data_IF_706558208432
#
_entry.id   IF_706558208432
#
_cell.length_a   1.000
_cell.length_b   1.000
_cell.length_c   1.000
_cell.angle_alpha   90.00
_cell.angle_beta   90.00
_cell.angle_gamma   90.00
#
_symmetry.space_group_name_H-M   'P 1'
#
loop_
_entity.id
_entity.type
_entity.pdbx_description
1 polymer ?
#
# COMPACT_ATOMS: atom_id res chain seq x y z
N UNK A 1 -266.69 49.51 69.13
CA UNK A 1 -266.24 48.62 70.46
C UNK A 1 -265.58 47.16 70.63
N UNK A 2 -264.36 46.97 70.93
CA UNK A 2 -264.13 45.84 71.90
C UNK A 2 -263.52 44.56 70.91
N UNK A 3 -262.76 44.57 70.75
CA UNK A 3 -261.85 43.10 71.84
C UNK A 3 -262.39 41.64 70.92
N UNK A 4 -261.60 41.30 70.77
CA UNK A 4 -260.22 40.26 71.28
C UNK A 4 -259.50 39.28 70.45
N UNK A 5 -257.89 39.07 70.05
CA UNK A 5 -257.10 38.26 69.71
C UNK A 5 -257.35 37.35 68.41
N UNK A 6 -258.20 37.41 67.81
CA UNK A 6 -257.79 37.09 66.47
C UNK A 6 -257.22 37.00 65.53
N UNK A 7 -256.88 38.62 65.14
CA UNK A 7 -256.28 39.27 64.30
C UNK A 7 -254.92 39.75 64.61
N UNK A 8 -254.64 39.46 65.70
CA UNK A 8 -252.79 39.58 66.00
C UNK A 8 -252.11 38.53 65.44
N UNK A 9 -252.99 37.46 65.68
CA UNK A 9 -251.54 36.43 65.85
C UNK A 9 -251.89 35.96 64.28
N UNK A 10 -252.46 35.94 62.87
CA UNK A 10 -252.30 35.97 61.38
C UNK A 10 -251.59 36.82 60.77
N UNK A 11 -251.33 38.40 61.68
CA UNK A 11 -250.32 39.27 61.51
C UNK A 11 -248.89 38.79 61.72
N UNK A 12 -248.79 38.21 62.91
CA UNK A 12 -247.24 37.69 63.69
C UNK A 12 -246.86 36.53 62.73
N UNK A 13 -247.91 35.48 62.12
CA UNK A 13 -247.26 34.57 61.35
C UNK A 13 -246.63 35.30 59.99
N UNK A 14 -247.26 35.74 59.37
CA UNK A 14 -247.27 36.34 58.02
C UNK A 14 -245.45 37.37 58.10
N UNK A 15 -245.23 38.28 58.87
CA UNK A 15 -243.99 38.91 59.26
C UNK A 15 -243.05 37.76 59.30
N UNK A 16 -243.50 36.74 59.80
CA UNK A 16 -242.47 35.61 60.01
C UNK A 16 -241.78 34.81 58.69
N UNK A 17 -242.37 34.63 58.28
CA UNK A 17 -242.25 34.31 56.61
C UNK A 17 -241.68 35.26 55.40
N UNK A 18 -242.19 36.91 56.12
CA UNK A 18 -240.68 37.58 54.78
C UNK A 18 -239.35 37.59 55.54
N UNK A 19 -239.23 37.75 56.79
CA UNK A 19 -237.49 37.77 56.96
C UNK A 19 -237.12 36.60 56.83
N UNK A 20 -238.03 35.55 56.31
CA UNK A 20 -236.88 34.19 56.19
C UNK A 20 -236.77 34.37 54.27
N UNK A 21 -237.27 35.20 54.02
CA UNK A 21 -237.36 35.12 52.27
C UNK A 21 -236.25 36.18 52.31
N UNK A 22 -236.28 37.13 53.40
CA UNK A 22 -235.13 38.13 53.02
C UNK A 22 -233.40 37.49 53.20
N UNK A 23 -233.41 36.72 53.95
CA UNK A 23 -232.16 36.05 54.30
C UNK A 23 -231.56 35.22 53.30
N UNK A 24 -232.69 34.52 52.34
CA UNK A 24 -232.47 33.59 51.56
C UNK A 24 -231.79 34.28 50.12
N UNK A 25 -232.23 35.68 50.03
CA UNK A 25 -231.94 36.72 48.81
C UNK A 25 -230.61 37.29 49.30
N UNK A 26 -230.16 37.35 50.19
CA UNK A 26 -228.97 37.96 50.81
C UNK A 26 -227.76 37.15 50.88
N UNK A 27 -228.03 35.62 50.96
CA UNK A 27 -226.77 34.73 50.69
C UNK A 27 -227.15 34.55 49.22
N UNK A 28 -227.93 34.82 48.61
CA UNK A 28 -227.90 34.20 46.90
C UNK A 28 -226.87 35.52 46.26
N UNK A 29 -227.09 36.67 46.49
CA UNK A 29 -226.30 37.97 46.62
C UNK A 29 -225.01 37.80 46.89
N UNK A 30 -224.27 37.07 47.58
CA UNK A 30 -222.88 36.84 48.18
C UNK A 30 -222.51 36.23 47.40
N UNK A 31 -223.06 35.41 47.36
CA UNK A 31 -222.77 33.56 46.40
C UNK A 31 -222.11 34.50 45.02
N UNK A 32 -223.03 34.96 44.39
CA UNK A 32 -223.07 35.38 43.02
C UNK A 32 -221.62 36.59 42.68
N UNK A 33 -221.30 37.77 44.16
CA UNK A 33 -220.30 38.50 43.91
C UNK A 33 -219.19 37.53 44.17
N UNK A 34 -219.28 36.40 44.67
CA UNK A 34 -217.94 35.50 45.12
C UNK A 34 -217.90 34.84 43.70
N UNK A 35 -218.64 34.78 42.80
CA UNK A 35 -218.19 33.70 41.58
C UNK A 35 -217.90 34.76 40.48
N UNK A 36 -218.37 35.92 40.46
CA UNK A 36 -217.49 37.28 39.46
C UNK A 36 -216.59 37.38 39.84
N UNK A 37 -216.45 37.45 40.88
CA UNK A 37 -214.93 38.27 41.40
C UNK A 37 -214.05 36.90 41.03
N UNK A 38 -213.52 35.42 40.67
CA UNK A 38 -213.69 34.30 40.38
C UNK A 38 -212.82 34.30 39.34
N UNK A 39 -213.79 34.32 38.04
CA UNK A 39 -214.47 34.58 37.27
C UNK A 39 -213.30 36.05 36.67
N UNK A 40 -213.47 37.25 36.85
CA UNK A 40 -212.23 38.04 36.84
C UNK A 40 -211.22 37.90 37.18
N UNK A 41 -210.85 37.05 38.21
CA UNK A 41 -208.78 36.42 38.53
C UNK A 41 -208.57 35.50 37.41
N UNK A 42 -209.51 34.50 37.20
CA UNK A 42 -209.24 33.58 35.91
C UNK A 42 -208.84 34.64 34.68
N UNK A 43 -209.62 35.50 34.21
CA UNK A 43 -209.44 36.22 33.19
C UNK A 43 -208.24 37.29 33.21
N UNK A 44 -208.01 37.42 34.11
CA UNK A 44 -206.73 38.37 34.60
C UNK A 44 -205.38 37.22 34.49
N UNK A 45 -205.39 35.92 34.64
CA UNK A 45 -204.37 35.18 34.67
C UNK A 45 -203.53 34.95 33.59
N UNK A 46 -205.05 34.33 32.33
CA UNK A 46 -204.80 33.74 31.20
C UNK A 46 -204.46 35.17 30.57
N UNK A 47 -204.74 36.50 30.97
CA UNK A 47 -204.17 37.81 29.90
C UNK A 47 -202.65 37.46 30.06
N UNK A 48 -201.87 37.41 31.48
CA UNK A 48 -201.25 37.48 31.51
C UNK A 48 -200.36 36.28 30.97
N UNK A 49 -200.30 35.68 31.12
CA UNK A 49 -200.01 34.13 30.39
C UNK A 49 -199.93 34.60 29.02
N UNK A 50 -201.27 35.05 28.51
CA UNK A 50 -200.66 35.28 27.13
C UNK A 50 -199.70 36.33 26.55
N UNK A 51 -199.64 37.54 27.02
CA UNK A 51 -198.55 38.58 27.03
C UNK A 51 -197.09 37.93 27.64
N UNK A 52 -196.92 36.65 28.35
CA UNK A 52 -195.85 36.36 28.57
C UNK A 52 -195.23 35.30 27.29
N UNK A 53 -196.17 35.15 26.53
CA UNK A 53 -195.83 33.93 25.52
C UNK A 53 -195.99 35.20 24.43
N UNK A 54 -196.88 36.35 23.97
CA UNK A 54 -196.35 36.75 23.18
C UNK A 54 -194.83 37.36 23.15
N UNK A 55 -194.65 38.14 23.94
CA UNK A 55 -193.27 38.54 24.69
C UNK A 55 -192.29 37.67 24.28
N UNK A 56 -192.17 35.85 24.91
CA UNK A 56 -191.20 34.92 24.58
C UNK A 56 -191.13 34.40 22.95
N UNK A 57 -192.34 34.90 22.20
CA UNK A 57 -192.63 34.73 20.45
C UNK A 57 -191.60 36.18 20.21
N UNK A 58 -191.39 37.35 20.63
CA UNK A 58 -190.91 38.30 19.97
C UNK A 58 -189.23 38.51 20.41
N UNK A 59 -189.05 37.36 21.68
CA UNK A 59 -187.90 37.45 21.75
C UNK A 59 -187.29 36.19 20.97
N UNK A 60 -187.70 34.96 20.43
CA UNK A 60 -187.47 33.67 19.89
C UNK A 60 -187.17 34.34 18.36
N UNK A 61 -187.92 34.97 17.45
CA UNK A 61 -187.42 35.56 16.64
C UNK A 61 -187.00 36.81 16.64
N UNK A 62 -186.66 37.77 17.59
CA UNK A 62 -185.33 38.31 17.26
C UNK A 62 -184.16 37.60 17.39
N UNK A 63 -184.09 36.46 18.32
CA UNK A 63 -183.06 35.47 18.73
C UNK A 63 -182.39 35.09 17.32
N UNK A 64 -183.61 34.31 16.35
CA UNK A 64 -183.53 33.86 15.05
C UNK A 64 -183.03 34.89 13.78
N UNK A 65 -183.31 36.11 14.10
CA UNK A 65 -182.72 37.06 13.18
C UNK A 65 -181.55 37.48 13.67
N UNK A 66 -180.99 37.66 14.41
CA UNK A 66 -179.96 37.29 15.09
C UNK A 66 -178.83 36.28 14.88
N UNK A 67 -178.94 35.22 14.85
CA UNK A 67 -178.21 34.21 14.50
C UNK A 67 -178.55 33.66 13.12
N UNK A 68 -179.59 34.05 12.26
CA UNK A 68 -179.38 34.23 10.82
C UNK A 68 -178.01 34.67 9.87
N UNK A 69 -178.26 36.07 10.86
CA UNK A 69 -176.72 36.90 10.42
C UNK A 69 -175.52 36.96 11.03
N UNK A 70 -175.68 35.90 12.32
CA UNK A 70 -174.53 35.65 12.67
C UNK A 70 -173.86 34.26 11.79
N UNK A 71 -175.10 33.40 11.04
CA UNK A 71 -174.76 32.86 10.20
C UNK A 71 -174.05 33.00 8.70
N UNK A 72 -175.02 34.27 8.63
CA UNK A 72 -174.17 34.64 7.28
C UNK A 72 -173.23 35.29 7.57
N UNK A 73 -172.83 36.17 8.44
CA UNK A 73 -171.68 36.56 8.53
C UNK A 73 -170.43 35.67 8.87
N UNK A 74 -170.48 34.45 9.78
CA UNK A 74 -169.18 33.77 9.54
C UNK A 74 -169.34 32.93 7.87
N UNK A 75 -170.40 32.88 7.08
CA UNK A 75 -169.95 32.14 6.00
C UNK A 75 -169.02 33.16 5.23
N UNK A 76 -169.71 34.28 5.61
CA UNK A 76 -168.89 35.61 4.84
C UNK A 76 -167.45 35.61 5.09
N UNK A 77 -166.73 35.06 6.12
CA UNK A 77 -165.87 35.03 6.99
C UNK A 77 -165.48 33.87 6.41
N UNK A 78 -165.65 32.81 6.09
CA UNK A 78 -165.46 31.58 6.15
C UNK A 78 -165.01 31.66 4.49
N UNK A 79 -166.00 32.20 3.77
CA UNK A 79 -165.87 32.71 2.23
C UNK A 79 -164.09 33.06 1.52
N UNK A 80 -164.33 34.22 2.78
CA UNK A 80 -163.11 34.92 2.27
C UNK A 80 -161.44 34.76 2.79
N UNK A 81 -161.74 33.76 3.75
CA UNK A 81 -160.38 32.92 4.42
C UNK A 81 -160.23 31.90 3.40
N UNK A 82 -161.06 30.89 2.88
CA UNK A 82 -160.99 29.87 1.54
C UNK A 82 -160.75 31.02 0.48
N UNK A 83 -160.79 31.71 0.39
CA UNK A 83 -160.25 32.83 -0.82
C UNK A 83 -158.68 33.16 -0.56
N UNK A 84 -158.33 33.37 0.81
CA UNK A 84 -157.09 34.15 1.25
C UNK A 84 -156.76 32.69 1.62
N UNK A 85 -156.67 31.28 1.61
CA UNK A 85 -155.73 30.33 1.85
C UNK A 85 -155.81 29.91 0.37
N UNK A 86 -156.73 30.12 -0.78
CA UNK A 86 -156.35 29.43 -1.91
C UNK A 86 -154.97 30.48 -2.73
N UNK A 87 -155.30 31.66 -2.23
CA UNK A 87 -154.27 32.79 -2.58
C UNK A 87 -153.00 32.34 -1.51
N UNK A 88 -153.00 31.93 -0.14
CA UNK A 88 -151.55 31.69 0.06
C UNK A 88 -150.91 30.85 -0.46
N UNK A 89 -151.99 29.16 -0.98
CA UNK A 89 -151.75 28.32 -1.42
C UNK A 89 -151.55 28.45 -3.10
N UNK A 90 -151.61 29.04 -3.77
CA UNK A 90 -150.93 29.39 -5.25
C UNK A 90 -149.43 30.13 -4.91
N UNK A 91 -149.39 31.09 -4.01
CA UNK A 91 -148.13 31.80 -3.36
C UNK A 91 -147.42 30.83 -3.65
N UNK A 92 -147.58 29.75 -2.40
CA UNK A 92 -147.05 28.61 -1.57
C UNK A 92 -146.21 27.98 -2.91
N UNK A 93 -147.37 27.19 -4.11
CA UNK A 93 -147.00 26.59 -5.02
C UNK A 93 -146.08 27.10 -5.96
N UNK A 94 -146.49 28.78 -6.29
CA UNK A 94 -145.00 29.09 -6.85
C UNK A 94 -143.89 29.29 -6.31
N UNK A 95 -143.85 29.71 -5.53
CA UNK A 95 -142.51 30.25 -4.57
C UNK A 95 -141.43 28.50 -4.04
N UNK A 96 -142.54 27.57 -4.03
CA UNK A 96 -141.76 26.31 -4.18
C UNK A 96 -141.34 25.55 -5.85
N UNK A 97 -142.05 26.15 -6.71
CA UNK A 97 -141.08 25.92 -8.18
C UNK A 97 -140.49 26.67 -8.95
N UNK A 98 -140.26 27.90 -7.94
CA UNK A 98 -138.97 29.06 -7.88
C UNK A 98 -138.16 28.68 -7.25
N UNK A 99 -138.12 28.14 -6.17
CA UNK A 99 -136.87 27.83 -5.40
C UNK A 99 -136.69 26.31 -5.82
N UNK A 100 -137.27 25.53 -6.32
CA UNK A 100 -137.01 24.28 -7.12
C UNK A 100 -136.08 24.53 -8.41
N UNK A 101 -136.52 25.56 -9.11
CA UNK A 101 -135.93 25.90 -10.39
C UNK A 101 -134.78 26.64 -10.08
N UNK A 102 -134.13 27.41 -8.66
CA UNK A 102 -133.18 27.96 -7.97
C UNK A 102 -132.09 27.05 -7.75
N UNK A 103 -132.90 26.03 -7.17
CA UNK A 103 -131.93 24.59 -6.82
C UNK A 103 -131.03 23.59 -7.82
N UNK A 104 -132.35 23.49 -8.86
CA UNK A 104 -131.62 23.58 -10.32
C UNK A 104 -130.43 24.09 -10.59
N UNK A 105 -130.67 25.06 -10.98
CA UNK A 105 -129.63 26.30 -11.29
C UNK A 105 -128.56 26.39 -10.74
N UNK A 106 -128.66 25.86 -9.24
CA UNK A 106 -127.13 26.20 -8.14
C UNK A 106 -126.66 24.44 -8.17
N UNK A 107 -127.35 23.85 -8.54
CA UNK A 107 -126.57 22.53 -8.53
C UNK A 107 -125.46 22.32 -10.26
N UNK A 108 -126.42 22.80 -10.90
CA UNK A 108 -125.46 23.14 -12.38
C UNK A 108 -124.57 23.66 -12.06
N UNK A 109 -124.60 25.32 -11.73
CA UNK A 109 -123.65 26.11 -11.43
C UNK A 109 -122.51 25.63 -10.59
N UNK A 110 -122.90 24.95 -8.97
CA UNK A 110 -122.09 24.16 -8.48
C UNK A 110 -120.75 22.95 -9.27
N UNK A 111 -121.54 22.30 -10.28
CA UNK A 111 -120.93 21.48 -11.13
C UNK A 111 -120.13 22.01 -11.82
N UNK A 112 -120.52 23.02 -12.65
CA UNK A 112 -119.46 23.88 -13.80
C UNK A 112 -118.58 24.25 -13.06
N UNK A 113 -118.43 25.58 -11.56
CA UNK A 113 -117.61 25.50 -10.95
C UNK A 113 -116.38 24.42 -10.58
N UNK A 114 -116.92 23.49 -10.03
CA UNK A 114 -116.04 22.25 -9.93
C UNK A 114 -115.26 21.73 -11.25
N UNK A 115 -115.87 21.65 -12.27
CA UNK A 115 -115.24 21.32 -13.52
C UNK A 115 -114.27 22.29 -13.58
N UNK A 116 -114.55 23.57 -13.56
CA UNK A 116 -113.34 24.65 -14.26
C UNK A 116 -112.43 25.17 -12.85
N UNK A 117 -112.52 24.70 -11.34
CA UNK A 117 -111.71 24.41 -11.08
C UNK A 117 -110.57 23.46 -11.46
N UNK A 118 -111.00 22.21 -11.14
CA UNK A 118 -110.28 21.08 -12.02
C UNK A 118 -109.45 21.00 -13.33
N UNK A 119 -110.27 21.99 -14.22
CA UNK A 119 -109.70 22.09 -15.37
C UNK A 119 -108.40 23.33 -15.18
N UNK A 120 -108.68 24.29 -14.26
CA UNK A 120 -107.62 25.63 -13.55
C UNK A 120 -106.27 24.54 -12.95
N UNK A 121 -106.82 24.06 -12.22
CA UNK A 121 -105.67 23.03 -11.11
C UNK A 121 -104.87 21.95 -11.84
N UNK A 122 -105.72 21.39 -13.39
CA UNK A 122 -104.43 20.24 -13.57
C UNK A 122 -103.96 21.43 -14.65
N UNK A 123 -104.38 22.27 -15.14
CA UNK A 123 -103.75 23.21 -16.39
C UNK A 123 -102.70 24.00 -15.17
N UNK A 124 -102.59 24.52 -14.50
CA UNK A 124 -101.60 25.35 -13.16
C UNK A 124 -100.89 24.03 -13.17
N UNK A 125 -100.89 22.56 -12.98
CA UNK A 125 -100.14 21.54 -12.36
C UNK A 125 -99.28 21.27 -13.96
N UNK A 126 -99.64 21.24 -15.11
CA UNK A 126 -98.95 21.38 -16.16
C UNK A 126 -98.21 21.92 -16.54
N UNK A 127 -98.34 23.44 -16.28
CA UNK A 127 -97.63 24.59 -16.30
C UNK A 127 -96.39 24.64 -15.24
N UNK A 128 -96.84 24.37 -14.28
CA UNK A 128 -95.48 24.21 -13.09
C UNK A 128 -94.62 22.93 -13.58
N UNK A 129 -95.15 21.88 -14.02
CA UNK A 129 -94.36 20.38 -14.62
C UNK A 129 -93.56 21.22 -15.76
N UNK A 130 -94.18 21.51 -16.76
CA UNK A 130 -93.08 22.46 -17.83
C UNK A 130 -92.52 23.56 -17.62
N UNK A 131 -92.64 24.03 -16.54
CA UNK A 131 -91.77 25.44 -16.13
C UNK A 131 -90.38 24.67 -15.21
N UNK A 132 -90.41 23.82 -15.02
CA UNK A 132 -89.27 22.46 -14.06
C UNK A 132 -88.62 21.94 -14.77
N UNK A 133 -89.55 21.40 -15.99
CA UNK A 133 -88.70 20.41 -17.24
C UNK A 133 -88.15 21.85 -17.75
N UNK A 134 -88.21 22.56 -18.79
CA UNK A 134 -87.75 24.26 -19.59
C UNK A 134 -86.51 24.34 -18.69
N UNK A 135 -86.33 23.85 -16.90
CA UNK A 135 -85.42 25.21 -16.27
C UNK A 135 -84.48 23.79 -15.86
N UNK A 136 -84.70 22.66 -15.73
CA UNK A 136 -83.81 21.40 -16.08
C UNK A 136 -83.45 21.26 -17.29
N UNK A 137 -83.57 21.66 -18.99
CA UNK A 137 -83.31 21.82 -20.02
C UNK A 137 -82.51 22.72 -20.12
N UNK A 138 -82.26 24.02 -19.33
CA UNK A 138 -81.80 25.27 -19.18
C UNK A 138 -80.54 25.31 -18.26
N UNK A 139 -80.81 24.52 -17.35
CA UNK A 139 -78.96 24.13 -16.74
C UNK A 139 -78.25 22.88 -17.70
N UNK A 140 -79.19 21.65 -18.35
CA UNK A 140 -78.40 21.11 -19.23
C UNK A 140 -77.76 21.50 -20.25
N UNK A 141 -78.38 22.54 -21.06
CA UNK A 141 -77.67 23.28 -21.71
C UNK A 141 -76.65 23.91 -21.54
N UNK A 142 -76.84 25.23 -20.06
CA UNK A 142 -75.69 25.63 -19.81
C UNK A 142 -74.41 24.88 -19.72
N UNK A 143 -74.53 23.82 -18.63
CA UNK A 143 -73.99 22.63 -18.74
C UNK A 143 -72.44 22.24 -19.62
N UNK A 144 -73.39 22.04 -20.94
CA UNK A 144 -73.26 21.31 -22.54
C UNK A 144 -72.15 22.94 -23.18
N UNK A 145 -72.93 23.87 -22.43
CA UNK A 145 -71.86 25.14 -23.44
C UNK A 145 -70.79 25.76 -22.55
N UNK A 146 -70.85 25.38 -21.27
CA UNK A 146 -69.52 25.48 -20.55
C UNK A 146 -68.71 24.08 -20.84
N UNK A 147 -68.73 23.29 -21.02
CA UNK A 147 -68.08 21.83 -21.21
C UNK A 147 -67.70 22.23 -22.63
N UNK A 148 -68.32 22.49 -23.58
CA UNK A 148 -68.09 22.58 -24.90
C UNK A 148 -66.47 23.75 -24.85
N UNK A 149 -67.45 24.96 -24.66
CA UNK A 149 -66.35 26.19 -23.91
C UNK A 149 -64.78 25.63 -23.32
N UNK A 150 -64.88 24.85 -22.29
CA UNK A 150 -63.95 24.35 -21.44
C UNK A 150 -62.74 23.49 -22.48
N UNK A 151 -63.69 22.69 -23.36
CA UNK A 151 -63.25 21.66 -24.61
C UNK A 151 -62.49 22.37 -25.61
N UNK A 152 -63.11 23.36 -26.12
CA UNK A 152 -62.34 24.65 -27.11
C UNK A 152 -61.15 24.87 -26.48
N UNK A 153 -61.30 25.84 -25.29
CA UNK A 153 -59.93 26.34 -24.87
C UNK A 153 -58.73 25.03 -24.37
N UNK A 154 -58.96 23.26 -24.36
CA UNK A 154 -58.13 23.15 -24.00
C UNK A 154 -57.45 22.48 -25.40
N UNK A 155 -58.66 22.53 -26.21
CA UNK A 155 -58.08 22.04 -27.55
C UNK A 155 -56.95 23.01 -28.50
N UNK A 156 -57.52 24.86 -27.94
CA UNK A 156 -56.34 25.70 -28.26
C UNK A 156 -55.30 25.79 -27.74
N UNK A 157 -54.73 25.19 -26.76
CA UNK A 157 -53.46 24.70 -25.82
C UNK A 157 -53.10 24.12 -26.37
N UNK A 158 -53.58 22.71 -26.76
CA UNK A 158 -53.16 21.07 -27.26
C UNK A 158 -52.11 21.44 -28.63
N UNK A 159 -53.02 22.60 -29.64
CA UNK A 159 -52.61 23.38 -31.29
C UNK A 159 -51.07 24.37 -30.58
N UNK A 160 -51.34 24.92 -29.40
CA UNK A 160 -50.21 25.59 -29.53
C UNK A 160 -49.18 24.70 -29.04
N UNK A 161 -49.16 23.53 -28.12
CA UNK A 161 -48.27 23.05 -27.91
C UNK A 161 -47.29 22.44 -28.93
N UNK A 162 -48.67 21.95 -29.25
CA UNK A 162 -47.87 20.93 -31.42
C UNK A 162 -47.48 21.65 -31.81
N UNK A 163 -47.49 22.73 -31.97
CA UNK A 163 -46.68 23.95 -33.04
C UNK A 163 -45.37 24.37 -32.53
N UNK A 164 -45.35 24.47 -31.10
CA UNK A 164 -43.84 24.85 -30.55
C UNK A 164 -43.27 23.60 -30.25
N UNK A 165 -44.07 22.02 -30.28
CA UNK A 165 -42.86 20.72 -30.13
C UNK A 165 -42.37 20.86 -31.80
N UNK A 166 -43.10 21.11 -32.64
CA UNK A 166 -42.81 20.73 -34.32
C UNK A 166 -41.76 22.12 -34.91
N UNK A 167 -41.93 23.30 -34.02
CA UNK A 167 -40.81 23.93 -34.21
C UNK A 167 -39.28 23.54 -33.24
N UNK A 168 -39.59 23.01 -32.28
CA UNK A 168 -38.30 22.63 -31.25
C UNK A 168 -38.49 21.30 -32.40
N UNK A 169 -38.48 20.80 -32.84
CA UNK A 169 -38.25 19.03 -33.50
C UNK A 169 -37.67 19.62 -34.66
N UNK A 170 -37.86 21.01 -35.23
CA UNK A 170 -37.24 21.06 -36.78
C UNK A 170 -35.90 21.84 -36.38
N UNK A 171 -35.69 22.75 -35.24
CA UNK A 171 -34.73 23.22 -34.78
C UNK A 171 -33.39 22.24 -34.20
N UNK A 172 -34.11 21.08 -33.62
CA UNK A 172 -33.13 20.01 -33.13
C UNK A 172 -32.72 19.48 -34.31
N UNK A 173 -33.39 19.24 -35.37
CA UNK A 173 -33.33 18.38 -36.34
C UNK A 173 -31.61 19.29 -37.49
N UNK A 174 -32.09 20.51 -38.06
CA UNK A 174 -31.26 21.67 -38.24
C UNK A 174 -30.05 21.22 -37.39
N UNK A 175 -30.27 21.80 -35.96
CA UNK A 175 -28.87 21.68 -34.95
C UNK A 175 -27.79 19.86 -35.57
N UNK A 176 -28.59 19.19 -35.68
CA UNK A 176 -27.84 17.25 -35.68
C UNK A 176 -27.51 17.18 -37.10
N UNK A 177 -27.93 18.34 -37.95
CA UNK A 177 -27.27 18.11 -39.79
C UNK A 177 -26.02 18.75 -39.46
N UNK A 178 -26.28 19.66 -38.76
CA UNK A 178 -25.15 20.69 -38.61
C UNK A 178 -24.01 20.39 -37.82
N UNK A 179 -24.41 19.49 -36.83
CA UNK A 179 -23.38 18.87 -35.92
C UNK A 179 -22.44 17.56 -36.79
N UNK A 180 -23.58 17.02 -37.42
CA UNK A 180 -22.55 15.91 -38.29
C UNK A 180 -21.47 15.93 -39.09
N UNK A 181 -21.76 17.13 -39.91
CA UNK A 181 -20.92 17.81 -40.50
C UNK A 181 -19.44 17.74 -40.33
N UNK A 182 -19.19 18.65 -38.85
CA UNK A 182 -17.92 18.74 -38.25
C UNK A 182 -17.35 17.24 -37.73
N UNK A 183 -18.43 16.15 -37.42
CA UNK A 183 -17.67 14.97 -36.76
C UNK A 183 -17.44 14.42 -38.04
N UNK A 184 -17.59 14.35 -38.86
CA UNK A 184 -17.38 13.35 -40.22
C UNK A 184 -15.66 14.19 -40.67
N UNK A 185 -15.92 15.70 -40.90
CA UNK A 185 -14.64 16.00 -41.04
C UNK A 185 -13.63 15.81 -40.02
N UNK A 186 -13.79 15.94 -38.76
CA UNK A 186 -12.93 15.68 -37.58
C UNK A 186 -12.43 14.12 -37.79
N UNK A 187 -13.24 13.52 -37.88
CA UNK A 187 -13.05 11.98 -38.44
C UNK A 187 -11.91 11.33 -39.11
N UNK A 188 -12.19 12.38 -40.36
CA UNK A 188 -11.05 12.66 -41.33
C UNK A 188 -9.66 12.81 -40.81
N UNK A 189 -9.58 13.64 -40.46
CA UNK A 189 -8.26 14.36 -39.78
C UNK A 189 -7.71 13.63 -38.92
N UNK A 190 -8.56 12.88 -38.47
CA UNK A 190 -7.90 11.68 -37.22
C UNK A 190 -7.51 10.75 -37.95
N UNK A 191 -8.48 10.29 -38.85
CA UNK A 191 -7.37 9.23 -39.51
C UNK A 191 -6.12 9.75 -40.77
N UNK A 192 -5.77 10.29 -40.91
CA UNK A 192 -4.92 11.29 -41.92
C UNK A 192 -3.95 11.59 -40.39
N UNK A 193 -4.06 11.63 -39.54
CA UNK A 193 -3.20 12.26 -37.69
C UNK A 193 -2.87 10.30 -37.18
N UNK A 194 -3.65 9.50 -37.84
CA UNK A 194 -3.62 8.12 -37.37
C UNK A 194 -2.44 7.44 -38.73
N UNK A 195 -2.89 7.78 -39.42
CA UNK A 195 -1.77 7.29 -40.58
C UNK A 195 -0.50 7.57 -40.95
N UNK A 196 -0.41 9.33 -40.54
CA UNK A 196 0.92 9.77 -40.17
C UNK A 196 1.38 9.56 -38.82
N UNK A 197 1.01 9.22 -37.94
CA UNK A 197 1.83 8.33 -36.56
C UNK A 197 2.17 6.87 -36.72
N UNK A 198 1.33 6.37 -37.53
CA UNK A 198 2.15 4.81 -38.08
C UNK A 198 2.89 4.88 -38.77
N UNK A 199 3.19 5.74 -39.81
CA UNK A 199 4.19 5.59 -40.65
C UNK A 199 5.36 6.33 -39.91
N UNK A 200 5.42 7.15 -39.16
CA UNK A 200 6.06 8.21 -38.34
C UNK A 200 6.68 6.60 -37.23
N UNK A 201 5.94 5.93 -36.58
CA UNK A 201 6.37 4.82 -35.96
C UNK A 201 7.15 3.80 -36.46
N UNK A 202 6.88 3.87 -37.85
CA UNK A 202 7.97 2.60 -38.67
C UNK A 202 9.01 3.46 -39.22
N UNK A 203 9.17 4.61 -39.57
CA UNK A 203 10.21 5.11 -39.59
C UNK A 203 11.36 5.05 -38.01
N UNK A 204 10.14 5.32 -37.25
CA UNK A 204 11.58 5.37 -35.96
C UNK A 204 11.64 4.03 -35.83
N UNK A 205 11.06 2.77 -35.87
CA UNK A 205 11.78 1.62 -35.32
C UNK A 205 12.89 0.84 -36.74
N UNK A 206 12.32 1.55 -37.70
CA UNK A 206 13.74 1.60 -38.80
C UNK A 206 14.71 2.08 -38.42
N UNK A 207 14.56 3.08 -38.26
CA UNK A 207 15.86 4.19 -37.85
C UNK A 207 16.95 3.12 -36.67
N UNK A 208 16.03 2.84 -35.03
CA UNK A 208 16.20 2.17 -34.03
C UNK A 208 16.61 0.60 -34.40
N UNK A 209 16.14 0.07 -35.80
CA UNK A 209 17.19 -1.20 -35.91
C UNK A 209 18.42 -1.16 -36.42
N UNK A 210 18.59 0.35 -36.97
CA UNK A 210 20.01 0.58 -38.24
C UNK A 210 20.76 0.93 -36.99
N UNK A 211 20.39 1.76 -35.88
CA UNK A 211 21.02 2.09 -35.21
C UNK A 211 21.75 0.95 -34.03
N UNK A 212 20.85 0.12 -33.41
CA UNK A 212 21.50 -1.21 -33.41
C UNK A 212 22.44 -2.01 -33.80
N UNK A 213 22.04 -2.25 -35.22
CA UNK A 213 22.98 -2.94 -35.98
C UNK A 213 24.51 -1.84 -35.61
N UNK A 214 24.52 -0.87 -36.22
CA UNK A 214 25.58 0.09 -36.20
C UNK A 214 26.37 0.02 -34.97
N UNK A 215 25.43 -0.36 -33.58
CA UNK A 215 26.40 -0.09 -32.14
C UNK A 215 27.26 -1.24 -32.10
N UNK A 216 26.32 -2.78 -32.53
CA UNK A 216 27.15 -3.72 -32.84
C UNK A 216 28.26 -3.61 -34.00
N UNK A 217 28.14 -3.31 -34.88
CA UNK A 217 29.44 -3.30 -35.53
C UNK A 217 30.53 -2.00 -34.71
N UNK A 218 30.01 -0.90 -34.33
CA UNK A 218 31.33 -0.33 -34.06
C UNK A 218 31.87 -1.23 -32.23
N UNK A 219 31.25 -1.94 -31.94
CA UNK A 219 31.79 -2.48 -30.70
C UNK A 219 32.51 -3.91 -31.20
N UNK A 220 32.20 -4.11 -32.09
CA UNK A 220 33.39 -4.98 -33.18
C UNK A 220 34.72 -4.13 -33.56
N UNK A 221 34.17 -3.64 -34.13
CA UNK A 221 35.69 -2.93 -34.70
C UNK A 221 36.68 -2.14 -33.14
N UNK A 222 35.60 -1.75 -32.67
CA UNK A 222 36.48 -1.48 -30.96
C UNK A 222 37.17 -2.74 -30.46
N UNK A 223 36.88 -3.56 -30.39
CA UNK A 223 37.18 -4.63 -29.84
C UNK A 223 38.47 -5.18 -30.68
N UNK A 224 38.34 -4.87 -32.02
CA UNK A 224 39.53 -5.58 -33.31
C UNK A 224 40.54 -4.35 -33.29
N UNK A 225 40.44 -3.11 -32.51
CA UNK A 225 41.44 -2.24 -32.95
C UNK A 225 42.13 -2.47 -31.23
N UNK A 226 41.45 -2.93 -30.60
CA UNK A 226 41.59 -2.93 -28.79
C UNK A 226 43.16 -4.25 -29.20
N UNK A 227 42.59 -5.39 -29.63
CA UNK A 227 43.43 -6.58 -30.35
C UNK A 227 44.79 -6.09 -30.49
N UNK A 228 44.41 -5.43 -31.87
CA UNK A 228 45.68 -4.84 -32.58
C UNK A 228 47.08 -4.10 -31.90
N UNK A 229 45.86 -3.20 -31.09
CA UNK A 229 46.71 -2.09 -29.96
C UNK A 229 47.77 -2.83 -29.27
N UNK A 230 46.95 -4.34 -28.34
CA UNK A 230 47.80 -5.46 -27.81
C UNK A 230 49.13 -5.64 -28.73
N UNK A 231 48.73 -6.15 -29.86
CA UNK A 231 49.65 -7.29 -30.70
C UNK A 231 50.90 -5.83 -31.05
N UNK A 232 50.35 -4.60 -31.24
CA UNK A 232 51.60 -3.85 -31.58
C UNK A 232 52.33 -3.74 -30.15
N UNK A 233 51.26 -3.51 -28.94
CA UNK A 233 52.66 -3.22 -28.13
C UNK A 233 53.40 -4.75 -27.80
N UNK A 234 52.60 -6.18 -28.01
CA UNK A 234 53.45 -7.06 -27.76
C UNK A 234 54.78 -7.47 -28.67
N UNK A 235 54.78 -6.87 -29.71
CA UNK A 235 55.41 -6.50 -31.26
C UNK A 235 56.43 -5.72 -30.42
N UNK A 236 56.02 -4.31 -29.96
CA UNK A 236 57.25 -3.26 -29.51
C UNK A 236 57.96 -4.04 -28.33
N UNK A 237 57.46 -4.67 -27.52
CA UNK A 237 58.40 -5.78 -26.49
C UNK A 237 59.34 -6.48 -26.87
N UNK A 238 58.73 -6.98 -27.74
CA UNK A 238 59.48 -8.02 -28.34
C UNK A 238 60.95 -7.63 -28.70
N UNK A 239 60.60 -6.44 -29.70
CA UNK A 239 61.60 -5.72 -30.59
C UNK A 239 62.44 -4.72 -29.89
N UNK A 240 62.29 -4.15 -28.39
CA UNK A 240 62.89 -3.78 -27.36
C UNK A 240 63.90 -4.62 -26.86
N UNK A 241 63.45 -6.19 -26.18
CA UNK A 241 63.99 -7.37 -25.92
C UNK A 241 64.92 -8.07 -26.70
N UNK A 242 65.11 -7.87 -28.47
CA UNK A 242 65.96 -8.56 -29.16
C UNK A 242 66.97 -7.33 -29.22
N UNK A 243 66.81 -6.28 -29.15
CA UNK A 243 67.41 -5.04 -29.41
C UNK A 243 68.63 -5.04 -28.47
N UNK A 244 68.37 -5.30 -26.85
CA UNK A 244 68.66 -5.40 -25.76
C UNK A 244 69.71 -6.40 -25.78
N UNK A 245 69.07 -7.56 -26.25
CA UNK A 245 70.13 -9.05 -26.45
C UNK A 245 71.34 -8.65 -27.93
N UNK A 246 70.83 -7.73 -28.62
CA UNK A 246 71.48 -7.64 -29.50
C UNK A 246 73.08 -6.32 -29.33
N UNK A 247 72.68 -5.34 -28.32
CA UNK A 247 73.28 -4.61 -27.44
C UNK A 247 74.42 -5.58 -26.43
N UNK A 248 73.99 -6.33 -26.16
CA UNK A 248 74.66 -7.35 -25.00
C UNK A 248 75.60 -8.25 -25.68
N UNK A 249 75.07 -8.62 -26.77
CA UNK A 249 76.10 -9.46 -27.92
C UNK A 249 76.95 -9.06 -28.07
N UNK A 250 76.72 -7.70 -28.54
CA UNK A 250 77.51 -6.39 -29.24
C UNK A 250 79.01 -6.01 -28.12
N UNK A 251 78.63 -5.69 -26.55
CA UNK A 251 79.17 -4.98 -25.44
C UNK A 251 79.82 -7.01 -25.34
N UNK A 252 79.63 -7.97 -25.21
CA UNK A 252 80.22 -9.13 -24.81
C UNK A 252 81.39 -9.02 -26.44
N UNK A 253 80.79 -8.86 -27.63
CA UNK A 253 81.57 -9.36 -28.66
C UNK A 253 82.76 -8.07 -28.73
N UNK A 254 82.92 -6.92 -28.19
CA UNK A 254 83.69 -6.03 -28.03
C UNK A 254 84.42 -6.06 -26.41
N UNK A 255 84.11 -6.77 -25.58
CA UNK A 255 84.83 -7.07 -24.35
C UNK A 255 85.71 -8.01 -24.65
N UNK A 256 85.16 -8.91 -25.33
CA UNK A 256 86.40 -10.22 -25.93
C UNK A 256 87.49 -10.17 -27.10
N UNK A 257 87.06 -9.04 -27.93
CA UNK A 257 88.00 -8.49 -28.71
C UNK A 257 89.14 -7.92 -27.93
N UNK A 258 88.36 -6.74 -27.20
CA UNK A 258 89.45 -6.26 -26.22
C UNK A 258 90.26 -6.81 -25.48
N UNK A 259 90.10 -8.07 -24.53
CA UNK A 259 90.46 -9.13 -24.09
C UNK A 259 91.70 -9.90 -24.84
N UNK A 260 90.83 -10.49 -25.95
CA UNK A 260 92.01 -11.29 -27.21
C UNK A 260 93.32 -9.91 -27.66
N UNK A 261 93.25 -8.46 -28.06
CA UNK A 261 93.93 -7.75 -28.38
C UNK A 261 95.23 -7.04 -26.69
N UNK A 262 94.54 -7.46 -25.68
CA UNK A 262 95.09 -6.88 -24.68
C UNK A 262 96.16 -8.09 -24.32
N UNK A 263 95.91 -9.12 -24.50
CA UNK A 263 96.66 -10.70 -24.99
C UNK A 263 97.78 -10.39 -25.34
N UNK A 264 98.03 -9.71 -26.06
CA UNK A 264 98.49 -9.78 -27.61
C UNK A 264 98.67 -10.47 -28.24
N UNK A 265 97.33 -10.64 -28.88
CA UNK A 265 96.47 -11.67 -29.93
C UNK A 265 96.03 -11.66 -30.93
N UNK A 266 96.26 -11.64 -32.33
CA UNK A 266 95.19 -11.56 -33.01
C UNK A 266 93.78 -11.80 -33.25
N UNK A 267 92.86 -11.46 -33.12
CA UNK A 267 91.21 -12.68 -33.40
C UNK A 267 91.23 -13.57 -34.07
N UNK A 268 91.99 -12.97 -35.86
CA UNK A 268 91.66 -14.12 -37.36
C UNK A 268 92.54 -15.13 -37.00
N UNK A 269 94.26 -14.52 -36.62
CA UNK A 269 95.10 -15.93 -36.21
C UNK A 269 94.41 -16.66 -35.34
N UNK A 270 93.64 -16.92 -34.19
CA UNK A 270 93.58 -17.40 -32.57
C UNK A 270 92.27 -17.84 -33.92
N UNK A 271 91.28 -17.66 -34.53
CA UNK A 271 90.60 -18.50 -34.77
C UNK A 271 90.74 -19.87 -35.96
N UNK A 272 91.78 -19.01 -36.44
CA UNK A 272 92.29 -20.17 -37.29
C UNK A 272 93.01 -21.76 -36.76
N UNK A 273 93.88 -21.43 -35.32
CA UNK A 273 94.14 -21.61 -34.23
C UNK A 273 93.47 -22.96 -33.75
N UNK A 274 92.25 -22.40 -33.41
CA UNK A 274 91.30 -23.11 -32.79
C UNK A 274 90.81 -24.48 -33.02
N UNK A 275 90.85 -25.56 -32.54
CA UNK A 275 90.77 -26.84 -32.98
C UNK A 275 89.05 -26.66 -33.44
N UNK A 276 88.59 -27.46 -33.76
CA UNK A 276 87.13 -27.48 -34.64
C UNK A 276 86.23 -28.01 -33.91
N UNK A 277 86.80 -28.67 -32.48
CA UNK A 277 85.83 -29.13 -31.41
C UNK A 277 86.01 -28.81 -30.26
N UNK A 278 86.90 -27.37 -30.36
CA UNK A 278 86.95 -26.56 -28.95
C UNK A 278 85.59 -26.39 -28.10
N UNK A 279 84.99 -26.41 -27.28
CA UNK A 279 84.41 -26.15 -26.22
C UNK A 279 84.56 -25.19 -24.89
N UNK A 280 84.25 -24.17 -24.83
CA UNK A 280 84.84 -23.40 -23.61
C UNK A 280 84.61 -24.18 -22.61
N UNK A 281 83.95 -25.03 -21.86
CA UNK A 281 83.85 -24.93 -20.54
C UNK A 281 84.94 -26.42 -20.39
N UNK A 282 85.32 -26.95 -21.53
CA UNK A 282 86.67 -27.68 -21.58
C UNK A 282 87.77 -26.99 -21.46
N UNK A 283 87.96 -25.87 -22.23
CA UNK A 283 89.34 -24.60 -22.26
C UNK A 283 89.33 -24.68 -20.71
N UNK A 284 88.20 -23.95 -20.20
CA UNK A 284 88.56 -23.46 -19.16
C UNK A 284 88.41 -24.19 -17.92
N UNK A 285 88.08 -25.16 -18.34
CA UNK A 285 88.10 -26.41 -17.10
C UNK A 285 90.15 -26.55 -17.09
N UNK A 286 90.70 -26.94 -18.49
CA UNK A 286 92.20 -26.79 -18.13
C UNK A 286 92.51 -25.85 -17.46
N UNK A 287 92.42 -24.35 -18.03
CA UNK A 287 92.94 -23.36 -17.55
C UNK A 287 92.82 -23.49 -16.09
N UNK A 288 91.88 -23.64 -14.91
CA UNK A 288 91.90 -23.51 -13.86
C UNK A 288 92.55 -24.85 -13.43
N UNK A 289 92.96 -25.49 -14.05
CA UNK A 289 93.46 -27.16 -13.47
C UNK A 289 94.75 -26.65 -13.47
N UNK A 290 95.51 -25.57 -14.68
CA UNK A 290 96.87 -25.18 -14.92
C UNK A 290 97.01 -24.40 -14.19
N UNK A 291 96.03 -23.23 -13.69
CA UNK A 291 96.56 -22.24 -12.54
C UNK A 291 96.38 -22.79 -11.29
N UNK A 292 95.62 -24.19 -10.92
CA UNK A 292 95.59 -24.62 -9.67
C UNK A 292 96.93 -25.55 -9.41
N UNK A 293 97.55 -25.76 -10.15
CA UNK A 293 98.89 -27.05 -10.72
C UNK A 293 99.84 -25.57 -10.60
N UNK A 294 99.29 -24.24 -11.08
CA UNK A 294 100.97 -23.61 -10.95
C UNK A 294 100.54 -23.08 -9.33
N UNK A 295 99.50 -22.62 -8.93
CA UNK A 295 99.57 -22.45 -6.93
C UNK A 295 100.05 -23.32 -6.67
N UNK A 296 99.54 -24.87 -6.69
CA UNK A 296 100.51 -25.85 -5.86
C UNK A 296 101.63 -25.67 -5.76
N UNK A 297 102.70 -25.33 -7.00
CA UNK A 297 104.09 -24.80 -6.91
C UNK A 297 104.06 -24.37 -5.06
N UNK A 298 103.43 -23.59 -5.16
CA UNK A 298 103.64 -22.80 -3.73
C UNK A 298 104.86 -21.44 -4.59
N UNK A 299 104.77 -20.28 -3.49
CA UNK A 299 106.14 -19.77 -3.80
C UNK A 299 107.19 -19.74 -4.43
N UNK A 300 107.39 -19.44 -5.78
CA UNK A 300 108.89 -19.73 -6.00
C UNK A 300 110.09 -18.94 -5.31
N UNK A 301 110.82 -19.70 -4.54
CA UNK A 301 111.59 -18.86 -3.81
C UNK A 301 113.01 -17.85 -4.86
N UNK A 302 112.99 -16.81 -5.01
CA UNK A 302 113.41 -16.43 -5.74
C UNK A 302 115.05 -16.20 -5.26
N UNK A 303 115.12 -16.11 -4.06
CA UNK A 303 116.16 -15.64 -3.13
C UNK A 303 116.92 -17.13 -2.58
N UNK A 304 116.24 -18.02 -3.57
CA UNK A 304 116.78 -19.70 -3.36
C UNK A 304 117.95 -19.79 -3.97
N UNK A 305 118.28 -18.89 -5.20
CA UNK A 305 119.48 -18.86 -5.75
C UNK A 305 120.74 -18.16 -5.69
N UNK A 306 120.14 -16.81 -4.85
CA UNK A 306 121.23 -16.06 -4.14
C UNK A 306 121.75 -16.76 -2.53
N UNK A 307 120.80 -17.33 -1.89
CA UNK A 307 120.83 -18.54 -0.76
C UNK A 307 121.74 -19.63 -0.75
N UNK A 308 121.99 -20.27 -2.18
CA UNK A 308 122.75 -21.42 -2.75
C UNK A 308 124.16 -20.85 -2.90
N UNK A 309 123.88 -19.69 -3.76
CA UNK A 309 125.00 -19.11 -4.22
C UNK A 309 126.14 -18.51 -2.54
N UNK A 310 125.43 -18.30 -1.69
CA UNK A 310 126.31 -17.63 -0.70
C UNK A 310 126.39 -19.09 0.41
N UNK A 311 125.55 -20.04 0.73
CA UNK A 311 125.74 -20.91 1.22
C UNK A 311 127.24 -22.12 0.45
N UNK A 312 127.24 -22.13 -0.95
CA UNK A 312 127.81 -23.03 -1.49
C UNK A 312 128.97 -22.20 -1.67
N UNK A 313 129.25 -20.67 -1.22
CA UNK A 313 130.42 -19.87 -0.93
C UNK A 313 131.11 -20.71 0.28
N UNK A 314 130.08 -20.41 1.54
CA UNK A 314 130.42 -20.40 2.91
C UNK A 314 131.08 -22.19 3.07
N UNK A 315 130.21 -22.97 2.25
CA UNK A 315 130.66 -24.35 2.33
C UNK A 315 132.32 -24.34 1.68
N UNK A 316 132.13 -24.18 0.28
CA UNK A 316 134.38 -24.39 -0.05
C UNK A 316 135.19 -23.78 0.72
N UNK A 317 134.93 -21.72 1.38
CA UNK A 317 135.26 -21.58 2.03
C UNK A 317 136.14 -22.78 3.49
N UNK A 318 134.44 -23.21 4.12
CA UNK A 318 135.24 -24.12 4.95
C UNK A 318 135.81 -25.62 4.75
N UNK A 319 135.80 -25.73 3.53
CA UNK A 319 136.53 -27.31 2.81
C UNK A 319 137.75 -26.91 2.71
N UNK A 320 138.26 -25.64 2.16
CA UNK A 320 139.44 -25.28 2.67
C UNK A 320 140.13 -24.74 3.56
N UNK A 321 139.09 -24.75 4.34
CA UNK A 321 140.03 -24.60 6.23
C UNK A 321 139.94 -25.79 6.57
N UNK A 322 139.21 -26.44 6.36
CA UNK A 322 139.42 -28.40 7.00
C UNK A 322 140.59 -28.42 5.96
N UNK A 323 140.75 -29.00 4.87
CA UNK A 323 142.18 -29.04 3.89
C UNK A 323 143.36 -28.54 4.22
N UNK A 324 143.48 -27.55 4.70
CA UNK A 324 144.53 -26.63 5.18
C UNK A 324 144.82 -27.05 6.77
N UNK A 325 144.10 -27.82 7.44
CA UNK A 325 144.17 -28.31 8.30
C UNK A 325 144.29 -29.35 8.86
N UNK A 326 144.19 -30.41 7.76
CA UNK A 326 144.48 -31.69 7.75
C UNK A 326 145.81 -31.88 7.02
N UNK A 327 146.16 -30.66 6.30
CA UNK A 327 147.71 -30.51 5.83
C UNK A 327 148.37 -30.01 6.55
N UNK A 328 148.26 -29.48 7.63
CA UNK A 328 149.13 -29.01 8.53
C UNK A 328 149.31 -30.29 9.56
N UNK A 329 148.10 -30.52 9.80
CA UNK A 329 148.17 -31.72 10.71
C UNK A 329 149.25 -33.08 10.33
N UNK A 330 149.23 -33.18 9.08
CA UNK A 330 149.77 -34.57 8.65
C UNK A 330 151.23 -33.61 8.05
N UNK A 331 151.60 -32.86 7.98
CA UNK A 331 152.86 -32.22 8.09
C UNK A 331 153.80 -31.90 9.08
N UNK A 332 153.14 -31.54 10.10
CA UNK A 332 153.22 -31.73 11.79
C UNK A 332 154.24 -32.86 11.98
N UNK A 333 153.34 -34.03 11.80
CA UNK A 333 153.35 -35.53 12.19
C UNK A 333 154.42 -36.34 11.35
N UNK A 334 154.95 -35.94 10.11
CA UNK A 334 156.26 -36.08 9.50
C UNK A 334 157.40 -34.97 9.82
N UNK A 335 157.01 -33.81 9.96
CA UNK A 335 158.10 -33.13 10.42
C UNK A 335 158.66 -33.58 11.92
N UNK A 336 157.91 -34.70 12.82
CA UNK A 336 158.30 -35.08 14.30
C UNK A 336 158.75 -36.44 14.04
N UNK A 337 158.58 -37.22 13.01
CA UNK A 337 158.82 -38.40 12.50
C UNK A 337 160.04 -38.14 11.95
N UNK A 338 160.69 -37.12 11.34
CA UNK A 338 161.77 -36.82 10.72
C UNK A 338 162.57 -36.21 11.70
N UNK A 339 162.41 -35.57 12.69
CA UNK A 339 163.24 -35.10 13.79
C UNK A 339 163.41 -36.08 14.37
N UNK A 340 162.35 -37.18 14.92
CA UNK A 340 162.57 -38.92 15.57
C UNK A 340 163.84 -39.19 15.04
N UNK A 341 163.95 -39.32 13.07
CA UNK A 341 164.79 -39.76 12.81
C UNK A 341 166.39 -39.31 13.16
N UNK A 342 166.21 -38.29 12.68
CA UNK A 342 167.73 -37.44 12.78
C UNK A 342 168.59 -37.22 14.16
N UNK A 343 167.58 -37.05 15.06
CA UNK A 343 168.10 -37.13 16.35
C UNK A 343 168.45 -38.78 17.02
N UNK A 344 167.82 -40.06 16.65
CA UNK A 344 168.19 -40.88 16.71
C UNK A 344 170.07 -41.42 15.76
N UNK A 345 169.82 -40.86 14.68
CA UNK A 345 170.79 -40.81 13.68
C UNK A 345 172.06 -39.90 14.55
N UNK A 346 171.91 -39.24 14.66
CA UNK A 346 173.11 -38.11 15.36
C UNK A 346 173.63 -38.68 16.99
N UNK A 347 172.77 -39.22 17.80
CA UNK A 347 172.67 -39.30 18.89
C UNK A 347 173.81 -41.16 18.40
N UNK A 348 173.65 -41.67 17.69
CA UNK A 348 174.40 -43.07 17.39
C UNK A 348 175.77 -42.66 16.91
N UNK A 349 175.75 -41.54 16.02
CA UNK A 349 176.92 -41.42 15.31
C UNK A 349 178.09 -40.66 16.07
N UNK A 350 177.44 -39.90 17.22
CA UNK A 350 178.31 -39.45 18.18
C UNK A 350 178.67 -40.14 19.45
N UNK A 351 177.73 -41.25 19.76
CA UNK A 351 178.14 -42.40 20.82
C UNK A 351 179.20 -43.09 20.33
N UNK A 352 179.55 -43.45 19.08
CA UNK A 352 179.64 -43.82 18.59
C UNK A 352 181.62 -43.64 18.33
N UNK A 353 181.21 -42.48 17.86
CA UNK A 353 182.63 -41.94 17.77
C UNK A 353 183.30 -41.38 19.10
N UNK A 354 182.36 -41.21 20.08
CA UNK A 354 183.15 -40.97 21.71
C UNK A 354 183.51 -41.99 21.79
N UNK A 355 182.80 -42.83 21.71
CA UNK A 355 182.97 -44.83 22.33
C UNK A 355 184.68 -45.38 21.61
N UNK A 356 184.71 -44.29 19.91
CA UNK A 356 185.85 -45.11 19.30
C UNK A 356 186.93 -44.21 20.09
N UNK A 357 186.91 -42.87 19.86
CA UNK A 357 188.07 -42.13 21.07
C UNK A 357 188.42 -42.77 22.28
N UNK A 358 187.21 -42.41 23.26
CA UNK A 358 187.58 -43.14 24.51
C UNK A 358 188.25 -44.51 24.38
N UNK A 359 188.00 -44.85 23.71
CA UNK A 359 188.97 -46.67 23.50
C UNK A 359 190.13 -46.60 22.96
N UNK A 360 190.35 -45.33 22.21
CA UNK A 360 191.80 -45.16 21.56
C UNK A 360 192.53 -44.54 22.71
N UNK A 361 192.23 -43.67 23.46
CA UNK A 361 192.58 -42.36 24.40
C UNK A 361 192.95 -42.91 26.09
N UNK A 362 192.25 -43.83 26.04
CA UNK A 362 192.23 -44.20 27.32
C UNK A 362 193.92 -45.22 27.93
N UNK A 363 194.08 -46.00 27.27
CA UNK A 363 195.21 -46.81 27.14
C UNK A 363 196.45 -45.65 27.35
N UNK A 364 196.81 -44.84 26.49
CA UNK A 364 197.58 -43.99 25.98
C UNK A 364 198.32 -42.57 27.56
N UNK A 365 196.56 -42.40 28.12
CA UNK A 365 196.88 -41.96 29.52
C UNK A 365 197.13 -42.97 30.93
N UNK A 366 196.66 -43.98 30.73
CA UNK A 366 196.88 -44.93 31.95
C UNK A 366 198.26 -46.02 31.84
N UNK A 367 198.91 -46.15 30.95
CA UNK A 367 200.10 -46.93 30.56
C UNK A 367 199.73 -48.47 29.79
N UNK A 368 198.49 -48.83 29.63
CA UNK A 368 197.76 -50.18 29.32
C UNK A 368 196.55 -49.91 29.87
N UNK A 369 195.54 -50.76 29.60
CA UNK A 369 194.11 -51.32 30.47
C UNK A 369 193.00 -51.03 29.27
N UNK A 370 191.96 -50.88 29.26
CA UNK A 370 190.71 -51.00 28.39
C UNK A 370 189.58 -50.03 28.92
N UNK A 371 189.00 -49.42 28.40
CA UNK A 371 187.42 -48.71 28.57
C UNK A 371 186.65 -48.37 27.67
N UNK A 372 185.33 -48.56 28.07
CA UNK A 372 184.30 -48.44 26.90
C UNK A 372 183.04 -47.93 27.04
N UNK A 373 182.41 -47.21 26.14
CA UNK A 373 181.12 -46.93 26.75
C UNK A 373 179.45 -47.73 26.06
N UNK A 374 179.01 -48.01 27.38
CA UNK A 374 177.63 -49.33 27.10
C UNK A 374 176.09 -48.18 26.99
N UNK A 375 175.20 -48.41 26.39
CA UNK A 375 173.71 -47.77 26.67
C UNK A 375 173.57 -49.00 27.94
N UNK A 376 172.16 -48.28 27.92
CA UNK A 376 171.58 -48.95 29.39
C UNK A 376 170.11 -49.00 28.54
N UNK A 377 169.58 -49.00 27.63
CA UNK A 377 168.57 -49.74 26.55
C UNK A 377 168.90 -49.47 24.98
N UNK A 378 167.59 -50.77 24.71
CA UNK A 378 167.46 -50.42 23.38
C UNK A 378 167.30 -49.13 22.27
N UNK A 379 166.30 -47.95 22.91
CA UNK A 379 165.86 -47.16 22.32
C UNK A 379 166.68 -46.15 22.56
N UNK A 380 167.09 -45.76 21.47
CA UNK A 380 168.34 -44.68 21.20
C UNK A 380 168.19 -42.99 22.16
N UNK A 381 166.51 -43.09 22.04
CA UNK A 381 166.07 -41.40 22.01
C UNK A 381 165.70 -41.18 23.68
N UNK A 382 165.94 -42.71 24.58
CA UNK A 382 165.61 -42.73 25.97
C UNK A 382 167.07 -44.09 26.48
N UNK A 383 167.60 -43.87 26.03
CA UNK A 383 169.37 -45.01 26.86
C UNK A 383 169.79 -43.71 26.94
N UNK A 384 170.40 -44.04 28.50
CA UNK A 384 171.70 -43.58 28.89
C UNK A 384 172.81 -44.16 28.95
N UNK A 385 173.72 -43.79 29.03
CA UNK A 385 175.34 -43.81 28.74
C UNK A 385 175.79 -44.35 30.18
N UNK A 386 176.39 -45.44 30.31
CA UNK A 386 177.38 -45.83 31.06
C UNK A 386 178.65 -45.98 30.94
N UNK A 387 179.83 -45.73 31.85
CA UNK A 387 181.01 -46.14 31.61
C UNK A 387 181.85 -47.07 32.11
N UNK A 388 182.63 -48.06 31.48
CA UNK A 388 183.12 -48.79 31.84
C UNK A 388 184.48 -48.96 31.31
N UNK A 389 185.35 -48.95 32.51
CA UNK A 389 187.27 -48.82 32.68
C UNK A 389 187.55 -49.97 33.65
N UNK A 390 188.75 -50.28 32.84
CA UNK A 390 189.88 -51.08 33.39
C UNK A 390 191.35 -51.02 33.32
N UNK A 391 191.40 -50.03 34.62
CA UNK A 391 193.29 -50.30 34.65
C UNK A 391 193.80 -51.13 34.78
N UNK A 392 195.15 -50.97 34.24
CA UNK A 392 195.87 -52.13 34.29
C UNK A 392 196.25 -52.64 35.46
N UNK A 393 196.29 -54.41 35.60
CA UNK A 393 196.03 -54.93 37.23
C UNK A 393 194.84 -55.11 37.31
N UNK A 394 193.91 -54.33 37.54
CA UNK A 394 192.14 -54.84 38.13
C UNK A 394 191.72 -55.37 37.16
N UNK A 395 190.45 -55.74 37.63
CA UNK A 395 189.23 -56.18 36.99
C UNK A 395 188.35 -55.12 37.24
N UNK A 396 187.29 -55.24 35.83
CA UNK A 396 186.54 -54.25 34.60
C UNK A 396 185.88 -53.92 36.00
N UNK A 397 185.22 -51.97 35.76
CA UNK A 397 184.47 -51.73 37.08
C UNK A 397 183.74 -50.33 36.27
N UNK A 398 183.06 -49.94 36.26
CA UNK A 398 182.02 -49.01 36.62
C UNK A 398 182.53 -47.65 36.87
N UNK A 399 182.46 -46.45 36.72
CA UNK A 399 183.05 -45.23 36.44
C UNK A 399 183.17 -44.59 38.06
N UNK A 400 181.62 -45.19 39.09
CA UNK A 400 181.75 -44.92 40.33
C UNK A 400 182.05 -45.54 41.20
N UNK A 401 182.97 -46.81 41.17
CA UNK A 401 183.58 -47.75 41.56
C UNK A 401 184.96 -47.16 41.60
N UNK A 402 185.87 -46.63 40.86
CA UNK A 402 187.43 -45.91 40.93
C UNK A 402 187.87 -45.50 41.70
N UNK A 403 189.35 -45.13 42.09
CA UNK A 403 189.35 -44.41 43.34
C UNK A 403 189.66 -42.59 42.41
N UNK A 404 189.79 -42.04 43.36
CA UNK A 404 189.61 -40.27 43.16
C UNK A 404 189.98 -39.85 41.87
N UNK A 405 191.38 -40.59 42.16
CA UNK A 405 192.81 -40.39 41.03
C UNK A 405 192.06 -40.85 39.82
N UNK A 406 191.75 -41.90 39.93
CA UNK A 406 191.65 -42.45 38.33
C UNK A 406 190.19 -42.25 37.73
N UNK A 407 189.60 -41.72 38.54
CA UNK A 407 188.30 -41.31 38.28
C UNK A 407 188.45 -39.96 37.20
N UNK A 408 188.95 -38.48 38.23
CA UNK A 408 189.55 -37.88 37.61
C UNK A 408 189.98 -38.13 35.98
N UNK A 409 190.96 -39.27 35.97
CA UNK A 409 191.96 -39.52 34.79
C UNK A 409 190.93 -40.19 33.71
N UNK A 410 189.59 -40.90 34.27
CA UNK A 410 189.26 -41.38 33.06
C UNK A 410 188.17 -40.35 32.68
N UNK A 411 187.71 -39.32 33.52
CA UNK A 411 187.11 -38.18 33.22
C UNK A 411 187.55 -37.45 32.11
N UNK A 412 189.20 -37.44 32.49
CA UNK A 412 189.78 -36.68 31.03
C UNK A 412 190.29 -36.92 29.98
N UNK A 413 190.21 -38.48 30.42
CA UNK A 413 190.40 -39.33 28.59
C UNK A 413 188.58 -38.96 28.11
N UNK A 414 187.73 -39.39 28.97
CA UNK A 414 186.36 -38.89 28.33
C UNK A 414 186.59 -37.22 27.75
N UNK A 415 186.66 -36.27 27.89
CA UNK A 415 187.22 -34.72 27.74
C UNK A 415 187.94 -34.76 26.44
N UNK A 416 188.61 -35.59 26.07
CA UNK A 416 189.62 -35.90 25.12
C UNK A 416 189.46 -36.59 23.99
N UNK A 417 188.40 -37.21 23.99
CA UNK A 417 187.72 -38.07 23.13
C UNK A 417 186.73 -38.14 21.90
#
# INVERSE_FOLDING_TARGET
>A
VELTGKEVEQLQQQQAKRVHEIGRLEESQQFLREEVAKRQQEQSELRQQFAEKETQGVQIDKRRVQLQADIDGIGQELLDAEGQLLEANRHFALAEDETGMLEMERSELVEERRRFTEAVSMTRQRVQHQRNELHTFELELQRAEASRDALNASVGRLMIQIESNQRRKSELAETLDHEEEPITELNQQLQKLLQRRQETEQRLSSARSGYSELEVEFRDQYTRLSEYEQDVAAARDSLEEQRMRMQELSVRSETLLEQITAGGYELDALVREIPKGAEEDTWQGKSVQLADKISKIGPVNLVAIEEFEEQSERKEYLDRQYDDLSEALSTLENVIRKIDRETKQRFKDTFESLNAGFQEFFPKLFGGGSATLQLTDDDLLLAGVTVMARPPGKRNSTIHLLSGGEKALTAVALLFS
#
